data_IF_705539035082
#
_entry.id   IF_705539035082
#
_cell.length_a   1.000
_cell.length_b   1.000
_cell.length_c   1.000
_cell.angle_alpha   90.00
_cell.angle_beta   90.00
_cell.angle_gamma   90.00
#
_symmetry.space_group_name_H-M   'P 1'
#
loop_
_entity.id
_entity.type
_entity.pdbx_description
1 polymer ?
#
# COMPACT_ATOMS: atom_id res chain seq x y z
N UNK A 1 7.33 -4.15 -22.50
CA UNK A 1 6.91 -5.21 -21.14
C UNK A 1 7.59 -5.15 -19.92
N UNK A 2 8.59 -4.25 -19.62
CA UNK A 2 8.92 -3.67 -18.30
C UNK A 2 7.90 -2.50 -17.57
N UNK A 3 6.77 -1.92 -18.05
CA UNK A 3 6.21 -1.16 -17.48
C UNK A 3 5.04 -1.61 -17.00
N UNK A 4 4.38 -2.99 -17.18
CA UNK A 4 3.08 -3.58 -16.49
C UNK A 4 3.36 -4.04 -15.36
N UNK A 5 4.20 -4.96 -14.82
CA UNK A 5 4.58 -5.62 -13.84
C UNK A 5 4.76 -4.01 -12.52
N UNK A 6 5.52 -3.06 -13.00
CA UNK A 6 5.84 -2.28 -12.23
C UNK A 6 4.18 -1.59 -11.91
N UNK A 7 3.54 -1.44 -12.39
CA UNK A 7 1.86 -0.68 -12.51
C UNK A 7 1.28 -1.65 -11.39
N UNK A 8 1.23 -2.88 -11.66
CA UNK A 8 0.24 -3.94 -10.43
C UNK A 8 0.58 -3.43 -9.01
N UNK A 9 2.10 -3.27 -8.87
CA UNK A 9 2.87 -3.27 -7.91
C UNK A 9 2.91 -1.74 -6.90
N UNK A 10 3.37 -0.92 -7.83
CA UNK A 10 2.67 0.54 -7.47
C UNK A 10 1.52 0.61 -6.81
N UNK A 11 0.75 -0.30 -6.89
CA UNK A 11 -1.01 -0.21 -6.98
C UNK A 11 -0.46 -0.51 -5.46
N UNK A 12 -0.53 -1.80 -5.66
CA UNK A 12 -0.71 -2.55 -3.85
C UNK A 12 0.03 -1.48 -2.67
N UNK A 13 0.89 -0.68 -3.25
CA UNK A 13 1.75 0.22 -2.53
C UNK A 13 0.99 1.51 -2.11
N UNK A 14 0.37 2.07 -3.36
CA UNK A 14 -0.36 2.88 -3.22
C UNK A 14 -1.63 3.30 -1.98
N UNK A 15 -1.92 1.81 -1.92
CA UNK A 15 -2.85 1.71 -1.14
C UNK A 15 -2.73 1.51 0.64
N UNK A 16 -1.89 0.72 0.69
CA UNK A 16 -1.18 0.58 2.14
C UNK A 16 -0.82 2.27 2.76
N UNK A 17 -0.12 2.98 2.27
CA UNK A 17 -0.11 4.27 2.20
C UNK A 17 -1.59 4.63 2.61
N UNK A 18 -2.26 4.89 1.56
CA UNK A 18 -3.92 5.31 1.77
C UNK A 18 -4.39 4.67 2.81
N UNK A 19 -4.65 3.61 3.35
CA UNK A 19 -5.12 2.88 4.20
C UNK A 19 -4.40 3.44 5.88
N UNK A 20 -3.54 3.56 6.20
CA UNK A 20 -2.67 4.03 6.87
C UNK A 20 -2.87 5.89 7.47
N UNK A 21 -2.98 6.50 6.30
CA UNK A 21 -3.35 7.78 6.29
C UNK A 21 -4.78 7.75 6.68
N UNK A 22 -5.84 6.79 5.99
CA UNK A 22 -7.39 6.81 6.52
C UNK A 22 -7.55 6.44 7.92
N UNK A 23 -7.12 5.55 8.54
CA UNK A 23 -6.77 5.13 9.57
C UNK A 23 -6.66 6.45 10.99
N UNK A 24 -5.84 7.36 10.14
CA UNK A 24 -5.69 8.61 11.54
C UNK A 24 -6.89 9.28 11.30
N UNK A 25 -7.34 9.51 9.92
CA UNK A 25 -8.81 10.38 9.54
C UNK A 25 -9.59 10.11 10.54
N UNK A 26 -9.99 8.38 10.75
CA UNK A 26 -11.47 7.88 11.16
C UNK A 26 -10.82 8.48 13.17
N UNK A 27 -9.99 8.46 13.33
CA UNK A 27 -9.55 8.44 14.80
C UNK A 27 -9.83 9.69 15.39
N UNK A 28 -9.36 10.79 14.62
CA UNK A 28 -9.61 12.31 14.84
C UNK A 28 -11.45 12.93 14.87
N UNK A 29 -12.00 12.79 16.58
CA UNK A 29 -13.19 13.22 16.74
C UNK A 29 -13.50 14.55 16.33
N UNK A 30 -13.75 14.77 15.27
CA UNK A 30 -13.63 16.16 15.32
C UNK A 30 -14.74 16.44 15.97
N UNK A 31 -14.66 17.44 16.79
CA UNK A 31 -15.21 17.97 17.56
C UNK A 31 -15.66 19.42 16.94
N UNK A 32 -16.84 20.34 16.57
CA UNK A 32 -16.94 21.58 16.01
C UNK A 32 -17.04 22.47 16.96
N UNK A 33 -15.74 23.28 16.42
CA UNK A 33 -15.70 25.22 17.51
C UNK A 33 -17.50 25.58 17.42
N UNK A 34 -17.36 26.04 19.21
CA UNK A 34 -18.65 26.70 18.97
C UNK A 34 -18.69 27.86 18.42
N UNK A 35 -20.06 27.96 18.13
CA UNK A 35 -20.45 28.97 17.04
C UNK A 35 -20.40 30.70 17.62
N UNK A 36 -19.43 31.32 17.43
CA UNK A 36 -19.46 32.60 17.70
C UNK A 36 -19.84 33.74 16.40
N UNK A 37 -20.80 34.68 16.33
CA UNK A 37 -21.16 35.43 15.32
C UNK A 37 -20.32 36.03 14.86
N UNK A 38 -20.55 36.52 13.36
CA UNK A 38 -19.42 37.19 12.57
C UNK A 38 -19.41 38.81 12.29
N UNK A 39 -18.19 38.65 13.11
CA UNK A 39 -17.66 40.34 12.60
C UNK A 39 -17.49 40.53 11.49
N UNK A 40 -17.60 41.71 10.41
CA UNK A 40 -16.98 41.55 9.27
C UNK A 40 -15.84 42.80 9.63
N UNK A 41 -14.54 42.44 9.04
CA UNK A 41 -13.59 43.21 8.29
C UNK A 41 -13.54 42.48 7.10
N UNK A 42 -13.23 43.27 6.36
CA UNK A 42 -12.59 43.00 4.77
C UNK A 42 -10.90 43.45 5.30
N UNK A 43 -10.21 42.70 4.65
CA UNK A 43 -9.00 42.65 4.68
C UNK A 43 -8.21 42.32 3.31
N UNK A 44 -7.05 42.94 2.34
CA UNK A 44 -6.71 42.66 1.47
C UNK A 44 -6.27 40.95 0.89
N UNK A 45 -6.58 40.52 -0.47
CA UNK A 45 -5.59 39.39 -0.70
C UNK A 45 -4.26 38.98 -0.49
N UNK A 46 -3.73 38.34 0.45
CA UNK A 46 -2.68 37.60 0.25
C UNK A 46 -1.96 37.14 -0.73
N UNK A 47 -1.04 37.21 -1.18
CA UNK A 47 -0.35 37.14 -2.76
C UNK A 47 0.27 35.56 -1.82
N UNK A 48 0.12 34.16 -2.83
CA UNK A 48 1.02 33.01 -2.48
C UNK A 48 0.45 32.10 -2.11
N UNK A 49 -0.15 31.37 -2.43
CA UNK A 49 -0.76 29.81 -1.90
C UNK A 49 0.13 28.82 -1.93
N UNK A 50 0.84 28.81 -0.98
CA UNK A 50 2.02 27.92 -0.96
C UNK A 50 1.47 26.48 -1.26
N UNK A 51 2.16 25.79 -2.45
CA UNK A 51 2.42 25.12 -3.25
C UNK A 51 2.50 23.64 -2.37
N UNK A 52 2.81 23.82 -1.12
CA UNK A 52 2.96 22.92 0.36
C UNK A 52 1.60 22.38 1.05
N UNK A 53 0.61 22.94 0.68
CA UNK A 53 -0.63 23.09 1.32
C UNK A 53 -1.54 22.07 1.46
N UNK A 54 -1.20 21.32 0.24
CA UNK A 54 -2.03 20.36 -0.55
C UNK A 54 -1.61 18.76 -0.47
N UNK A 55 -0.06 18.59 -0.15
CA UNK A 55 0.58 17.89 -0.39
C UNK A 55 1.15 16.80 1.02
N UNK A 56 0.65 15.05 0.41
CA UNK A 56 0.80 14.29 1.32
C UNK A 56 1.83 13.67 1.02
N UNK A 57 2.65 12.71 1.75
CA UNK A 57 3.38 11.40 1.19
C UNK A 57 3.40 10.32 1.73
N UNK A 58 4.08 9.22 1.43
CA UNK A 58 3.97 7.87 2.10
C UNK A 58 5.22 7.09 1.18
N UNK A 59 5.74 6.21 2.50
CA UNK A 59 6.96 5.27 1.89
C UNK A 59 6.60 4.05 1.88
N UNK A 60 6.41 3.09 1.35
CA UNK A 60 6.46 1.45 0.96
C UNK A 60 7.79 0.70 0.81
N UNK A 61 8.10 0.04 1.66
CA UNK A 61 8.57 -1.13 1.14
C UNK A 61 8.08 -2.49 0.87
N UNK A 62 8.47 -3.01 -0.30
CA UNK A 62 8.39 -4.41 -0.66
C UNK A 62 9.65 -5.13 -0.20
N UNK A 63 9.12 -5.86 0.25
CA UNK A 63 10.05 -7.66 0.42
C UNK A 63 10.13 -8.25 -0.58
N UNK A 64 10.19 -8.76 -1.61
CA UNK A 64 10.06 -9.58 -2.67
C UNK A 64 11.19 -11.01 -1.82
N UNK A 65 10.96 -12.24 -2.86
CA UNK A 65 11.90 -12.88 -2.84
C UNK A 65 13.25 -12.73 -3.05
N UNK A 66 13.18 -12.18 -4.18
CA UNK A 66 13.99 -11.69 -5.14
C UNK A 66 15.03 -10.24 -5.31
N UNK A 67 13.93 -9.36 -4.67
CA UNK A 67 14.59 -8.19 -3.85
C UNK A 67 14.10 -7.04 -3.20
N UNK A 68 14.39 -6.23 -2.70
CA UNK A 68 13.45 -5.28 -2.02
C UNK A 68 13.45 -4.05 -2.67
N UNK A 69 11.97 -3.34 -2.54
CA UNK A 69 11.91 -2.26 -2.88
C UNK A 69 11.43 -1.16 -2.30
N UNK A 70 11.71 0.22 -2.54
CA UNK A 70 11.05 1.32 -2.11
C UNK A 70 10.00 2.12 -3.35
N UNK A 71 8.97 2.71 -2.59
CA UNK A 71 7.55 3.47 -3.42
C UNK A 71 7.70 4.81 -2.17
N UNK A 72 7.60 5.81 -2.84
CA UNK A 72 7.68 7.08 -2.40
C UNK A 72 6.59 8.11 -2.99
N UNK A 73 5.85 7.87 -2.44
CA UNK A 73 4.46 8.31 -2.72
C UNK A 73 4.30 9.99 -2.61
N UNK A 74 3.65 10.68 -3.55
CA UNK A 74 3.57 12.37 -2.87
C UNK A 74 1.86 12.48 -3.78
N UNK A 75 1.02 12.60 -2.83
CA UNK A 75 -0.50 12.73 -3.08
C UNK A 75 -0.73 14.33 -3.07
N UNK A 76 -1.57 14.63 -4.17
CA UNK A 76 -2.48 16.03 -3.87
C UNK A 76 -3.73 15.51 -3.10
N UNK A 77 -4.28 16.10 -2.10
CA UNK A 77 -5.29 16.44 -1.27
C UNK A 77 -6.39 17.16 -2.23
N UNK A 78 -7.53 16.73 -2.81
CA UNK A 78 -8.38 17.69 -3.41
C UNK A 78 -9.28 17.79 -2.54
N UNK A 79 -10.06 19.40 -2.93
CA UNK A 79 -10.96 19.75 -2.18
C UNK A 79 -12.44 18.37 -1.75
N UNK A 80 -12.68 17.71 -2.71
CA UNK A 80 -13.92 16.81 -2.60
C UNK A 80 -12.94 15.16 -1.23
N UNK A 81 -11.56 15.95 -0.51
CA UNK A 81 -11.58 14.59 -0.11
C UNK A 81 -10.90 13.22 -0.05
N UNK A 82 -11.18 13.17 -1.50
CA UNK A 82 -10.06 11.82 -1.86
C UNK A 82 -8.93 12.46 -2.17
N UNK A 83 -7.59 12.09 -2.07
CA UNK A 83 -6.22 12.22 -2.56
C UNK A 83 -5.96 11.65 -3.83
N UNK A 84 -5.63 12.29 -4.92
CA UNK A 84 -4.88 11.71 -6.27
C UNK A 84 -3.72 12.13 -6.13
N UNK A 85 -2.69 10.76 -6.91
CA UNK A 85 -1.79 10.11 -6.78
C UNK A 85 -0.97 11.37 -8.06
N UNK A 86 -0.15 12.03 -7.44
CA UNK A 86 0.60 13.26 -7.90
C UNK A 86 2.09 12.86 -8.58
N UNK A 87 2.72 11.99 -7.37
CA UNK A 87 3.86 11.20 -8.62
C UNK A 87 4.26 10.47 -7.45
N UNK A 88 5.05 9.13 -7.93
CA UNK A 88 5.85 8.18 -7.49
C UNK A 88 7.51 8.49 -7.85
N UNK A 89 8.30 8.60 -6.55
CA UNK A 89 9.39 7.78 -7.25
C UNK A 89 9.65 6.19 -6.77
N UNK A 90 10.22 5.35 -6.90
CA UNK A 90 10.46 3.96 -7.05
C UNK A 90 12.36 3.43 -7.25
N UNK A 91 12.40 2.89 -6.04
CA UNK A 91 13.90 2.54 -6.28
C UNK A 91 13.77 1.10 -5.79
N UNK A 92 14.42 -0.54 -6.77
CA UNK A 92 14.85 -2.05 -6.27
C UNK A 92 16.14 -1.90 -6.13
N UNK A 93 16.54 -2.74 -5.04
CA UNK A 93 17.64 -3.36 -4.62
C UNK A 93 17.42 -4.98 -4.93
N UNK A 94 18.86 -5.81 -4.78
CA UNK A 94 19.25 -6.88 -5.09
C UNK A 94 20.40 -7.74 -3.85
N UNK A 95 19.99 -8.44 -3.26
CA UNK A 95 19.20 -9.63 -3.41
C UNK A 95 18.15 -9.18 -2.33
N UNK A 96 17.27 -9.87 -1.88
CA UNK A 96 15.97 -9.46 -1.34
C UNK A 96 16.28 -9.91 0.12
N UNK A 97 15.15 -9.50 1.47
CA UNK A 97 14.95 -9.76 2.72
C UNK A 97 15.61 -11.01 2.40
N UNK A 98 14.50 -12.24 2.42
CA UNK A 98 15.13 -14.01 2.41
C UNK A 98 16.89 -14.41 2.33
N UNK A 99 17.67 -13.50 1.09
CA UNK A 99 19.06 -14.13 1.15
C UNK A 99 19.70 -13.83 2.48
N UNK A 100 19.40 -12.74 3.93
CA UNK A 100 19.98 -12.50 4.87
C UNK A 100 18.91 -13.34 6.03
N UNK A 101 18.70 -14.11 5.59
CA UNK A 101 17.95 -15.01 6.52
C UNK A 101 18.75 -15.68 8.05
N UNK A 102 20.30 -16.30 7.60
CA UNK A 102 20.79 -16.40 8.35
C UNK A 102 21.74 -14.93 8.89
N UNK A 103 21.80 -13.93 8.81
CA UNK A 103 22.49 -13.08 9.59
C UNK A 103 21.87 -11.70 9.13
N UNK A 104 20.67 -11.65 9.65
CA UNK A 104 19.87 -10.04 9.67
C UNK A 104 20.46 -8.78 9.64
N UNK A 105 21.57 -8.62 10.07
CA UNK A 105 22.12 -7.36 10.24
C UNK A 105 22.36 -6.80 8.89
N UNK A 106 23.10 -8.06 7.67
CA UNK A 106 23.70 -7.83 6.49
C UNK A 106 22.88 -7.24 5.80
N UNK A 107 21.07 -6.84 6.13
CA UNK A 107 20.00 -6.50 5.43
C UNK A 107 20.50 -4.72 5.92
N UNK A 108 20.88 -4.09 6.86
CA UNK A 108 20.64 -3.35 7.08
C UNK A 108 20.84 -2.16 6.23
N UNK A 109 22.29 -2.34 5.14
CA UNK A 109 22.95 -1.51 4.65
C UNK A 109 21.95 -0.86 3.14
N UNK A 110 20.85 -2.27 2.62
CA UNK A 110 20.23 -2.40 1.78
C UNK A 110 19.04 -1.11 2.22
N UNK A 111 18.64 -1.49 3.07
CA UNK A 111 17.39 -0.57 3.38
C UNK A 111 17.47 0.87 3.88
N UNK A 112 18.54 0.98 4.09
CA UNK A 112 19.04 2.30 4.92
C UNK A 112 19.50 3.48 3.42
N UNK A 113 20.10 2.41 2.81
CA UNK A 113 20.03 3.06 1.32
C UNK A 113 18.94 3.56 0.17
N UNK A 114 17.77 2.32 0.86
CA UNK A 114 16.15 2.71 0.35
C UNK A 114 15.64 4.40 1.31
N UNK A 115 15.60 3.98 2.47
CA UNK A 115 15.56 5.23 3.18
C UNK A 115 15.88 6.84 3.42
N UNK A 116 17.47 6.66 2.47
CA UNK A 116 17.83 7.38 2.24
C UNK A 116 17.46 8.21 0.87
N UNK A 117 16.72 7.19 -0.35
CA UNK A 117 16.15 7.79 -1.27
C UNK A 117 14.87 8.77 -0.48
N UNK A 118 13.84 8.27 0.15
CA UNK A 118 13.09 8.53 0.66
C UNK A 118 13.33 9.81 1.54
N UNK A 119 14.34 10.03 1.78
CA UNK A 119 14.86 11.35 2.79
C UNK A 119 14.91 12.40 1.87
N UNK A 120 15.57 12.18 0.47
CA UNK A 120 15.70 12.91 -0.75
C UNK A 120 14.38 13.26 -1.33
N UNK A 121 13.75 12.64 -0.98
CA UNK A 121 12.29 12.65 -2.11
C UNK A 121 11.43 13.81 -1.14
N UNK A 122 11.11 13.18 -0.17
CA UNK A 122 10.15 13.33 1.02
C UNK A 122 10.80 15.18 1.64
N UNK A 123 9.92 16.55 1.75
CA UNK A 123 10.47 17.52 2.19
C UNK A 123 11.05 17.34 3.93
N UNK A 124 12.15 17.83 4.39
CA UNK A 124 12.10 17.63 5.65
C UNK A 124 11.04 18.06 6.79
N UNK A 125 10.28 19.35 6.31
CA UNK A 125 8.88 19.10 7.48
C UNK A 125 7.73 18.45 7.29
N UNK A 126 7.54 17.70 6.32
CA UNK A 126 6.84 16.27 6.28
C UNK A 126 7.49 15.30 7.02
N UNK A 127 8.95 15.05 7.30
CA UNK A 127 8.98 13.75 7.73
C UNK A 127 8.35 12.84 8.70
N UNK A 128 8.00 13.63 9.54
CA UNK A 128 7.53 13.00 10.88
C UNK A 128 6.38 12.43 10.84
N UNK A 129 5.60 13.24 9.49
CA UNK A 129 3.99 12.98 9.50
C UNK A 129 4.00 11.95 8.16
N UNK A 130 5.16 11.69 7.51
CA UNK A 130 5.22 10.58 6.52
C UNK A 130 4.91 9.05 6.88
N UNK A 131 4.44 8.72 6.78
CA UNK A 131 3.79 7.03 7.16
C UNK A 131 5.13 6.16 6.57
N UNK A 132 6.30 5.12 7.24
CA UNK A 132 7.13 4.02 6.66
C UNK A 132 6.10 3.18 6.94
N UNK A 133 5.91 1.98 5.35
CA UNK A 133 5.85 0.53 6.01
C UNK A 133 6.59 -0.49 5.03
N UNK A 134 6.94 -1.53 5.72
CA UNK A 134 7.33 -3.09 4.65
C UNK A 134 6.06 -4.33 4.81
N UNK A 135 6.14 -4.65 3.70
CA UNK A 135 5.18 -5.87 3.93
C UNK A 135 5.98 -6.68 2.99
N UNK A 136 6.56 -7.92 3.79
CA UNK A 136 6.88 -9.22 2.64
C UNK A 136 5.89 -9.78 2.07
N UNK A 137 6.71 -10.33 0.96
CA UNK A 137 5.72 -11.42 0.32
C UNK A 137 6.10 -13.06 0.77
N UNK A 138 5.87 -13.81 -0.15
CA UNK A 138 5.79 -15.30 -0.21
C UNK A 138 7.13 -15.55 0.55
N UNK A 139 8.30 -15.01 -0.34
CA UNK A 139 9.29 -15.46 0.11
C UNK A 139 9.87 -15.35 0.68
N UNK A 140 9.43 -14.73 2.57
CA UNK A 140 9.57 -14.73 3.97
C UNK A 140 8.99 -15.51 4.64
N UNK A 141 7.77 -15.41 3.86
CA UNK A 141 6.66 -17.10 4.81
C UNK A 141 7.23 -17.65 4.49
N UNK A 142 8.33 -18.38 3.93
CA UNK A 142 8.83 -19.52 3.92
C UNK A 142 9.88 -20.17 4.48
N UNK A 143 10.65 -19.14 5.10
CA UNK A 143 12.10 -19.23 5.89
C UNK A 143 11.40 -19.90 7.48
N UNK A 144 12.28 -20.87 7.59
CA UNK A 144 12.32 -21.50 8.81
C UNK A 144 12.47 -20.72 9.97
N UNK A 145 11.44 -21.56 10.75
CA UNK A 145 11.83 -20.72 12.55
C UNK A 145 11.22 -19.65 12.74
N UNK A 146 12.16 -18.61 13.37
CA UNK A 146 11.76 -17.64 13.69
C UNK A 146 12.72 -16.35 12.90
N UNK A 147 13.65 -17.22 11.75
CA UNK A 147 14.32 -16.07 10.97
C UNK A 147 13.28 -15.23 10.09
N UNK A 148 12.09 -15.24 9.75
CA UNK A 148 11.40 -14.14 8.77
C UNK A 148 11.05 -13.09 9.89
N UNK A 149 10.93 -13.16 11.05
CA UNK A 149 11.04 -12.21 12.53
C UNK A 149 11.77 -11.46 13.00
N UNK A 150 13.04 -12.28 12.87
CA UNK A 150 14.35 -11.39 13.49
C UNK A 150 14.68 -10.27 12.52
N UNK A 151 14.30 -11.13 11.25
CA UNK A 151 14.66 -10.09 9.64
C UNK A 151 13.46 -8.88 10.20
N UNK A 152 12.55 -8.98 10.39
CA UNK A 152 11.54 -7.78 10.50
C UNK A 152 11.66 -6.87 11.45
N UNK A 153 12.10 -7.33 12.68
CA UNK A 153 12.68 -6.86 13.67
C UNK A 153 13.64 -6.08 13.75
N UNK A 154 15.20 -6.76 12.55
CA UNK A 154 15.82 -5.82 12.36
C UNK A 154 15.06 -4.50 11.36
N UNK A 155 14.87 -4.43 10.60
CA UNK A 155 13.57 -3.37 9.92
C UNK A 155 12.79 -2.62 10.62
N UNK A 156 12.38 -2.99 11.48
CA UNK A 156 11.31 -2.23 12.76
C UNK A 156 12.17 -1.27 13.16
N UNK A 157 13.56 -1.62 13.96
CA UNK A 157 14.79 -0.92 14.25
C UNK A 157 15.00 0.60 13.65
N UNK A 158 15.31 -0.08 12.18
CA UNK A 158 16.03 0.97 11.39
C UNK A 158 14.84 2.03 11.15
N UNK A 159 13.33 1.38 10.55
CA UNK A 159 12.08 2.33 10.83
C UNK A 159 12.24 3.65 12.02
N UNK A 160 12.41 2.90 13.23
CA UNK A 160 12.27 3.51 14.90
C UNK A 160 13.38 4.50 14.82
N UNK A 161 14.70 4.54 14.00
CA UNK A 161 15.26 5.40 13.99
C UNK A 161 15.59 6.31 12.55
N UNK A 162 14.52 6.23 11.31
CA UNK A 162 14.35 6.84 10.63
C UNK A 162 13.67 8.04 11.33
N UNK A 163 13.10 9.30 10.66
CA UNK A 163 12.84 10.53 10.84
C UNK A 163 11.19 10.36 10.25
N UNK A 164 10.85 8.68 10.03
CA UNK A 164 9.56 8.91 9.32
C UNK A 164 8.80 8.52 10.50
N UNK A 165 7.40 8.31 10.24
CA UNK A 165 6.44 7.95 11.32
C UNK A 165 6.06 6.33 10.75
N UNK A 166 6.60 5.44 11.85
CA UNK A 166 6.41 3.93 11.40
C UNK A 166 5.30 4.25 13.00
N UNK A 167 4.73 2.45 12.52
CA UNK A 167 3.61 2.16 13.37
C UNK A 167 4.00 0.79 13.81
N UNK A 168 3.87 0.23 15.21
CA UNK A 168 4.31 -0.32 15.43
C UNK A 168 3.50 -1.87 14.74
N UNK A 169 2.85 -2.41 13.79
CA UNK A 169 2.23 -3.32 12.47
C UNK A 169 2.60 -3.00 11.37
N UNK A 170 3.15 -1.61 11.19
CA UNK A 170 3.87 -1.26 9.85
C UNK A 170 5.11 -1.69 9.22
N UNK A 171 5.63 -3.18 10.08
CA UNK A 171 6.71 -4.10 9.41
C UNK A 171 5.86 -5.46 9.54
N UNK A 172 5.25 -5.97 8.52
CA UNK A 172 4.91 -7.22 8.87
C UNK A 172 4.84 -8.23 7.34
N UNK A 173 4.79 -9.39 7.41
CA UNK A 173 4.42 -10.40 6.40
C UNK A 173 3.25 -10.45 6.04
N UNK A 174 2.42 -9.79 4.68
CA UNK A 174 1.43 -9.85 4.21
C UNK A 174 0.81 -10.81 4.15
N UNK A 175 -0.54 -11.01 4.22
CA UNK A 175 -1.26 -12.52 3.99
C UNK A 175 -1.50 -12.19 2.58
N UNK A 176 -1.97 -13.64 1.81
CA UNK A 176 -2.26 -14.13 0.33
C UNK A 176 -3.46 -13.41 0.05
N UNK A 177 -4.28 -13.12 0.88
CA UNK A 177 -5.71 -12.68 0.78
C UNK A 177 -5.69 -11.36 0.73
N UNK A 178 -4.90 -10.54 1.71
CA UNK A 178 -4.52 -8.98 1.92
C UNK A 178 -4.04 -8.60 0.43
N UNK A 179 -3.38 -9.66 -0.62
CA UNK A 179 -2.90 -9.15 -1.39
C UNK A 179 -3.57 -8.86 -2.58
N UNK A 180 -4.72 -9.82 -2.31
CA UNK A 180 -5.67 -9.52 -3.44
C UNK A 180 -6.71 -8.10 -2.99
N UNK A 181 -6.92 -7.72 -2.05
CA UNK A 181 -7.52 -6.86 -1.41
C UNK A 181 -6.78 -5.75 -1.86
N UNK A 182 -5.76 -5.32 -1.56
CA UNK A 182 -4.82 -4.31 -1.59
C UNK A 182 -4.79 -4.22 -2.94
N UNK A 183 -4.43 -4.81 -4.34
CA UNK A 183 -4.16 -4.33 -5.42
C UNK A 183 -5.92 -4.03 -5.99
N UNK A 184 -7.02 -5.30 -5.46
CA UNK A 184 -8.50 -4.13 -6.08
C UNK A 184 -8.50 -2.92 -5.35
N UNK A 185 -8.11 -2.15 -4.08
CA UNK A 185 -8.62 -0.87 -3.56
C UNK A 185 -8.01 -0.06 -4.95
N UNK A 186 -6.55 -0.63 -5.61
CA UNK A 186 -5.67 0.37 -5.76
C UNK A 186 -6.42 0.54 -7.51
N UNK A 187 -6.32 -0.55 -7.77
CA UNK A 187 -7.06 -0.19 -9.22
C UNK A 187 -8.41 0.49 -9.26
N UNK A 188 -9.13 0.33 -8.11
CA UNK A 188 -10.29 1.43 -7.93
C UNK A 188 -10.01 2.69 -7.26
N UNK A 189 -8.63 2.72 -6.85
CA UNK A 189 -8.22 4.33 -6.64
C UNK A 189 -7.86 4.82 -8.02
N UNK A 190 -7.23 4.23 -8.59
CA UNK A 190 -6.71 4.84 -9.83
C UNK A 190 -7.28 5.06 -11.19
N UNK A 191 -8.85 4.47 -11.36
CA UNK A 191 -9.76 4.52 -12.13
C UNK A 191 -11.06 5.15 -11.42
N UNK A 192 -10.86 6.22 -10.55
CA UNK A 192 -11.74 6.02 -9.46
C UNK A 192 -13.01 5.88 -9.61
N UNK A 193 -13.07 3.92 -9.13
CA UNK A 193 -14.09 3.16 -8.39
C UNK A 193 -14.12 3.53 -6.69
N UNK A 194 -13.27 3.92 -6.12
CA UNK A 194 -13.78 4.72 -4.73
C UNK A 194 -13.93 5.87 -4.58
N UNK A 195 -14.17 7.25 -5.75
CA UNK A 195 -14.69 8.41 -5.36
C UNK A 195 -16.55 8.59 -5.33
N UNK A 196 -16.73 7.75 -4.52
CA UNK A 196 -18.26 7.69 -4.40
C UNK A 196 -18.94 6.57 -4.46
N UNK A 197 -20.49 6.65 -4.53
CA UNK A 197 -21.12 5.65 -4.13
C UNK A 197 -21.88 5.05 -5.58
N UNK A 198 -21.71 5.95 -6.65
CA UNK A 198 -22.39 5.93 -7.53
C UNK A 198 -20.64 5.70 -9.07
N UNK A 199 -20.02 5.32 -8.69
CA UNK A 199 -18.64 5.09 -9.42
C UNK A 199 -18.60 3.21 -9.00
N UNK A 200 -18.71 2.99 -10.59
CA UNK A 200 -18.62 1.08 -10.65
C UNK A 200 -16.84 1.14 -10.11
N UNK A 201 -16.97 -0.20 -9.37
CA UNK A 201 -15.98 -0.60 -9.13
C UNK A 201 -15.41 -1.79 -10.38
N UNK A 202 -14.08 -2.09 -10.33
CA UNK A 202 -13.48 -3.22 -11.08
C UNK A 202 -12.89 -4.15 -10.77
N UNK A 203 -13.53 -5.18 -10.97
CA UNK A 203 -12.55 -6.50 -10.37
C UNK A 203 -11.29 -6.25 -10.85
N UNK A 204 -10.64 -7.59 -9.78
CA UNK A 204 -9.27 -7.30 -9.87
C UNK A 204 -8.94 -8.96 -9.96
N UNK A 205 -7.93 -9.79 -10.94
CA UNK A 205 -7.41 -10.80 -11.14
C UNK A 205 -5.93 -10.70 -11.18
N UNK A 206 -5.32 -11.06 -10.12
CA UNK A 206 -3.60 -11.44 -10.14
C UNK A 206 -3.11 -13.25 -10.52
N UNK A 207 -2.39 -13.13 -11.59
CA UNK A 207 -1.93 -14.38 -11.94
C UNK A 207 -0.37 -14.27 -11.13
N UNK A 208 -0.01 -14.81 -10.10
CA UNK A 208 1.34 -14.61 -9.59
C UNK A 208 1.96 -16.07 -9.75
N UNK A 209 3.18 -16.22 -9.33
CA UNK A 209 3.81 -17.44 -9.37
C UNK A 209 3.66 -18.37 -8.99
N UNK A 210 3.31 -18.44 -8.05
CA UNK A 210 2.42 -19.79 -7.18
C UNK A 210 0.97 -19.92 -7.01
N UNK A 211 0.77 -18.88 -6.98
CA UNK A 211 -1.04 -19.07 -6.85
C UNK A 211 -1.60 -17.96 -7.71
N UNK A 212 -3.21 -17.88 -8.25
CA UNK A 212 -4.05 -16.98 -8.65
C UNK A 212 -4.71 -16.24 -7.74
N UNK A 213 -5.22 -15.40 -7.81
CA UNK A 213 -5.87 -14.18 -6.85
C UNK A 213 -6.96 -13.48 -7.29
N UNK A 214 -8.75 -13.69 -7.15
CA UNK A 214 -9.63 -12.83 -7.71
C UNK A 214 -10.03 -11.86 -6.32
N UNK A 215 -10.09 -10.93 -6.99
CA UNK A 215 -10.94 -9.52 -5.48
C UNK A 215 -12.23 -8.92 -6.30
N UNK A 216 -13.23 -8.61 -6.09
CA UNK A 216 -14.07 -8.19 -6.80
C UNK A 216 -15.38 -7.76 -5.36
N UNK A 217 -16.16 -6.16 -5.84
CA UNK A 217 -17.19 -6.08 -5.15
C UNK A 217 -18.73 -6.92 -5.39
N UNK A 218 -19.13 -7.75 -4.82
CA UNK A 218 -20.29 -8.37 -5.00
C UNK A 218 -21.23 -7.22 -5.46
N UNK A 219 -22.22 -8.06 -6.32
CA UNK A 219 -23.69 -7.13 -6.86
C UNK A 219 -24.47 -7.73 -6.33
N UNK A 220 -24.75 -9.01 -6.01
CA UNK A 220 -25.20 -9.73 -5.63
C UNK A 220 -25.72 -10.26 -4.50
N UNK A 221 -26.58 -9.89 -3.32
CA UNK A 221 -26.54 -10.19 -1.68
C UNK A 221 -26.49 -11.68 -1.42
N UNK A 222 -26.78 -12.38 -2.76
CA UNK A 222 -26.55 -14.09 -2.81
C UNK A 222 -25.34 -14.26 -2.93
N UNK A 223 -24.72 -13.79 -3.87
CA UNK A 223 -23.33 -14.22 -3.81
C UNK A 223 -22.25 -14.12 -2.39
N UNK A 224 -22.71 -12.75 -1.48
CA UNK A 224 -22.30 -12.76 -0.12
C UNK A 224 -23.03 -14.22 0.96
N UNK A 225 -24.11 -14.36 0.33
CA UNK A 225 -24.54 -15.52 1.65
C UNK A 225 -24.18 -17.22 1.12
N UNK A 226 -23.42 -17.03 0.08
CA UNK A 226 -23.41 -18.43 -0.28
C UNK A 226 -21.67 -18.48 -0.77
N UNK A 227 -21.38 -17.48 -0.60
CA UNK A 227 -19.48 -17.51 -0.78
C UNK A 227 -19.20 -17.78 0.86
N UNK A 228 -18.24 -18.66 0.76
CA UNK A 228 -17.28 -19.09 2.10
C UNK A 228 -17.44 -17.82 3.09
N UNK A 229 -17.87 -17.88 4.35
CA UNK A 229 -17.41 -17.06 5.42
C UNK A 229 -16.05 -16.18 4.99
N UNK A 230 -14.49 -16.81 5.11
CA UNK A 230 -13.77 -16.20 4.98
C UNK A 230 -13.17 -15.72 3.21
N UNK A 231 -13.62 -15.34 2.46
CA UNK A 231 -13.64 -15.61 0.98
C UNK A 231 -14.61 -13.63 1.28
N UNK A 232 -15.29 -13.24 2.13
CA UNK A 232 -15.91 -12.40 2.07
C UNK A 232 -15.20 -11.21 3.10
N UNK A 233 -14.89 -10.06 2.58
CA UNK A 233 -13.96 -9.27 3.70
C UNK A 233 -14.78 -7.89 3.74
N UNK A 234 -14.75 -7.09 4.84
CA UNK A 234 -15.55 -5.99 4.84
C UNK A 234 -14.22 -4.84 5.72
N UNK A 235 -13.78 -3.97 5.04
CA UNK A 235 -13.20 -2.76 5.36
C UNK A 235 -14.17 -1.24 5.15
N UNK A 236 -13.20 -0.45 5.92
CA UNK A 236 -13.52 1.35 5.74
C UNK A 236 -12.46 1.73 5.36
N UNK A 237 -12.91 2.42 3.99
CA UNK A 237 -12.14 3.38 3.71
C UNK A 237 -13.17 4.76 2.61
N UNK A 238 -12.24 5.89 2.88
CA UNK A 238 -13.27 7.31 2.49
C UNK A 238 -14.35 7.31 3.45
N UNK A 239 -14.72 7.19 4.43
CA UNK A 239 -15.90 6.87 5.62
C UNK A 239 -17.02 5.92 4.62
N UNK A 240 -16.39 4.58 4.06
CA UNK A 240 -17.65 4.13 3.42
C UNK A 240 -17.11 2.80 3.90
N UNK A 241 -17.84 1.87 4.06
CA UNK A 241 -17.70 0.45 3.89
C UNK A 241 -17.69 0.23 2.83
N UNK A 242 -16.73 -1.13 2.59
CA UNK A 242 -16.31 -1.76 1.37
C UNK A 242 -16.07 -2.97 1.57
N UNK A 243 -17.51 -3.66 0.99
CA UNK A 243 -17.11 -5.48 0.93
C UNK A 243 -16.83 -6.12 -0.42
N UNK A 244 -15.64 -7.08 -0.56
CA UNK A 244 -15.45 -7.59 -1.28
C UNK A 244 -15.57 -8.96 -1.25
N UNK A 245 -15.83 -9.69 -2.62
CA UNK A 245 -15.21 -11.25 -2.58
C UNK A 245 -13.58 -11.27 -2.78
N UNK A 246 -12.72 -12.06 -1.84
CA UNK A 246 -11.39 -12.13 -2.30
C UNK A 246 -11.15 -13.68 -2.28
N UNK A 247 -10.45 -14.45 -2.74
CA UNK A 247 -10.22 -15.66 -3.02
C UNK A 247 -8.94 -16.28 -3.67
N UNK A 248 -8.22 -16.44 -3.30
CA UNK A 248 -6.56 -17.39 -3.38
C UNK A 248 -6.96 -18.67 -3.67
N UNK A 249 -6.86 -18.94 -5.38
CA UNK A 249 -5.89 -20.29 -5.67
C UNK A 249 -4.72 -20.63 -5.50
N UNK A 250 -4.14 -21.67 -4.77
CA UNK A 250 -2.95 -22.10 -4.39
C UNK A 250 -2.68 -22.57 -5.56
N UNK A 251 -0.98 -22.90 -5.53
CA UNK A 251 -0.78 -24.42 -6.92
C UNK A 251 -1.21 -23.67 -8.03
N UNK A 252 -2.07 -22.48 -8.65
CA UNK A 252 -2.28 -22.58 -9.93
C UNK A 252 -1.56 -21.05 -10.47
N UNK A 253 -0.52 -20.95 -10.09
CA UNK A 253 0.33 -19.95 -10.56
C UNK A 253 1.11 -20.30 -12.11
N UNK A 254 1.69 -18.95 -12.92
CA UNK A 254 2.65 -19.07 -14.03
C UNK A 254 3.83 -20.47 -13.90
N UNK A 255 3.92 -20.42 -12.74
CA UNK A 255 5.42 -21.33 -12.58
C UNK A 255 5.18 -22.65 -12.80
N UNK A 256 3.83 -23.16 -12.81
CA UNK A 256 3.20 -24.80 -13.08
C UNK A 256 3.66 -25.22 -14.04
N UNK A 257 3.58 -24.42 -15.03
CA UNK A 257 3.23 -25.10 -16.96
C UNK A 257 4.29 -24.76 -17.73
N UNK A 258 5.84 -24.53 -17.12
CA UNK A 258 6.66 -23.83 -17.76
C UNK A 258 8.04 -24.62 -17.05
N UNK A 259 9.04 -25.67 -17.73
CA UNK A 259 9.89 -25.83 -16.59
C UNK A 259 10.99 -25.10 -17.05
N UNK A 260 11.59 -24.51 -16.52
CA UNK A 260 12.86 -23.59 -16.46
C UNK A 260 12.83 -21.98 -17.20
N UNK A 261 12.26 -21.17 -16.53
CA UNK A 261 12.90 -19.36 -16.26
C UNK A 261 12.55 -18.74 -15.70
N UNK A 262 13.37 -18.45 -14.70
CA UNK A 262 12.97 -17.34 -14.01
C UNK A 262 12.16 -15.66 -14.05
N UNK A 263 11.46 -15.81 -14.44
CA UNK A 263 10.89 -14.56 -14.26
C UNK A 263 8.51 -15.01 -14.11
N UNK A 264 8.02 -14.88 -13.17
CA UNK A 264 6.82 -14.87 -12.79
C UNK A 264 6.19 -13.58 -13.66
N UNK A 265 5.44 -14.10 -14.31
CA UNK A 265 4.26 -12.91 -15.38
C UNK A 265 2.98 -12.95 -14.58
N UNK A 266 3.14 -11.74 -13.65
CA UNK A 266 1.59 -11.16 -13.15
C UNK A 266 0.80 -10.46 -14.15
N UNK A 267 -0.24 -10.70 -14.66
CA UNK A 267 -1.51 -10.58 -15.67
C UNK A 267 -2.34 -10.18 -14.85
N UNK A 268 -3.25 -8.93 -14.96
CA UNK A 268 -4.21 -8.13 -14.33
C UNK A 268 -5.41 -8.65 -15.44
N UNK A 269 -6.40 -9.15 -15.35
CA UNK A 269 -7.60 -8.47 -16.34
C UNK A 269 -8.20 -8.01 -15.22
N UNK A 270 -9.14 -6.83 -16.25
CA UNK A 270 -10.13 -5.82 -15.93
C UNK A 270 -11.44 -6.13 -16.42
N UNK A 271 -12.47 -6.27 -16.09
CA UNK A 271 -14.21 -6.59 -16.60
C UNK A 271 -14.47 -5.42 -15.92
#
# INVERSE_FOLDING_TARGET
>A
MRSKMAALFLLLVLVLVLLLFLQRFSSSSYRPPPHRPASHRTGPARPGSSEGDGLQYGVMFDAGSTGTRVHVFRFRMENQGFPSLDRETFRAIKPGLSAYADDPQKCSAGIMALLDLARSVVPPSQWTRTPVVLKATAGLRLLPGDKAEQLLDQVRALFRESPFLSAEDGVSIMDGTDEGISAWITINFLTGGLQGPDRPTVGMLDLGGGSTQITFSPRHEKTIQMSPTDDIRSFQMFNRTHTVYTHRYTHTGTHRHTPSTHTGTHTIYTH
#
